data_IF_820723854089
#
_entry.id   IF_820723854089
#
_cell.length_a   1.000
_cell.length_b   1.000
_cell.length_c   1.000
_cell.angle_alpha   90.00
_cell.angle_beta   90.00
_cell.angle_gamma   90.00
#
_symmetry.space_group_name_H-M   'P 1'
#
loop_
_entity.id
_entity.type
_entity.pdbx_description
1 polymer ?
#
# COMPACT_ATOMS: atom_id res chain seq x y z
N UNK A 1 32.99 6.62 -25.49
CA UNK A 1 33.02 6.37 -23.73
C UNK A 1 34.45 5.91 -23.30
N UNK A 2 34.95 6.95 -22.91
CA UNK A 2 36.20 6.41 -21.68
C UNK A 2 35.73 5.40 -20.70
N UNK A 3 36.33 4.50 -20.47
CA UNK A 3 35.74 3.59 -19.57
C UNK A 3 37.16 4.34 -18.09
N UNK A 4 36.56 4.77 -17.28
CA UNK A 4 37.15 5.56 -16.18
C UNK A 4 37.78 4.08 -15.45
N UNK A 5 39.21 4.65 -15.08
CA UNK A 5 39.83 3.47 -14.79
C UNK A 5 39.76 3.16 -13.39
N UNK A 6 40.11 2.53 -12.38
CA UNK A 6 39.66 2.53 -11.08
C UNK A 6 41.00 3.44 -10.24
N UNK A 7 41.92 3.74 -10.38
CA UNK A 7 42.69 4.60 -10.06
C UNK A 7 42.08 6.31 -10.07
N UNK A 8 41.39 6.59 -11.30
CA UNK A 8 40.72 8.14 -11.24
C UNK A 8 39.36 7.65 -10.46
N UNK A 9 38.57 7.08 -10.44
CA UNK A 9 37.68 6.98 -9.84
C UNK A 9 37.80 7.25 -8.12
N UNK A 10 38.97 6.48 -7.71
CA UNK A 10 39.97 6.58 -6.30
C UNK A 10 40.19 7.88 -6.32
N UNK A 11 40.64 8.75 -6.92
CA UNK A 11 41.13 10.29 -6.59
C UNK A 11 40.05 10.59 -7.06
N UNK A 12 38.55 10.43 -7.61
CA UNK A 12 38.01 11.33 -7.57
C UNK A 12 37.16 11.10 -6.39
N UNK A 13 36.86 9.88 -5.81
CA UNK A 13 36.28 9.26 -4.73
C UNK A 13 36.64 10.40 -3.42
N UNK A 14 38.03 10.10 -3.03
CA UNK A 14 38.94 11.22 -2.25
C UNK A 14 38.39 12.42 -2.01
N UNK A 15 38.58 12.90 -3.32
CA UNK A 15 38.35 14.73 -3.78
C UNK A 15 37.11 14.33 -2.94
N UNK A 16 36.00 13.96 -3.42
CA UNK A 16 34.69 14.07 -3.39
C UNK A 16 34.28 14.26 -1.88
N UNK A 17 34.90 13.26 -1.29
CA UNK A 17 34.68 13.01 -0.20
C UNK A 17 35.36 14.13 0.73
N UNK A 18 36.81 14.65 0.66
CA UNK A 18 37.05 16.03 1.11
C UNK A 18 35.97 17.33 1.16
N UNK A 19 34.97 16.89 -0.08
CA UNK A 19 34.45 17.92 -0.50
C UNK A 19 33.30 18.25 0.73
N UNK A 20 32.67 16.46 0.98
CA UNK A 20 31.31 16.13 1.44
C UNK A 20 30.94 16.38 2.66
N UNK A 21 32.78 16.31 3.20
CA UNK A 21 33.31 16.48 5.02
C UNK A 21 32.51 17.52 5.73
N UNK A 22 32.11 18.24 4.88
CA UNK A 22 31.13 19.63 5.71
C UNK A 22 29.85 19.97 5.42
N UNK A 23 29.23 19.06 4.35
CA UNK A 23 28.20 18.50 3.53
C UNK A 23 27.20 17.94 4.27
N UNK A 24 27.47 17.14 4.67
CA UNK A 24 27.03 15.67 5.68
C UNK A 24 27.30 15.78 6.98
N UNK A 25 26.07 15.91 7.79
CA UNK A 25 25.73 16.38 9.06
C UNK A 25 25.30 15.14 9.66
N UNK A 26 25.70 13.68 10.02
CA UNK A 26 24.67 12.57 10.38
C UNK A 26 23.76 13.03 11.09
N UNK A 27 23.53 13.48 12.03
CA UNK A 27 22.58 14.00 12.99
C UNK A 27 21.56 14.28 12.29
N UNK A 28 21.32 14.94 10.99
CA UNK A 28 20.55 15.41 10.58
C UNK A 28 19.82 14.32 9.19
N UNK A 29 20.73 13.19 9.74
CA UNK A 29 19.97 12.05 8.45
C UNK A 29 18.30 11.67 9.42
N UNK A 30 17.32 12.41 8.23
CA UNK A 30 16.01 12.14 9.03
C UNK A 30 15.54 11.15 7.75
N UNK A 31 15.00 9.67 8.54
CA UNK A 31 14.45 8.75 8.15
C UNK A 31 12.64 9.55 7.79
N UNK A 32 12.48 9.59 6.69
CA UNK A 32 11.29 9.76 6.16
C UNK A 32 10.16 9.11 6.35
N UNK A 33 9.90 7.59 6.82
CA UNK A 33 8.59 7.31 7.17
C UNK A 33 8.78 6.81 8.46
N UNK A 34 7.25 6.48 8.98
CA UNK A 34 7.22 5.85 10.17
C UNK A 34 6.15 4.71 10.54
N UNK A 35 6.78 3.44 11.02
CA UNK A 35 6.17 2.44 10.80
C UNK A 35 5.84 2.22 12.23
N UNK A 36 4.38 1.00 12.48
CA UNK A 36 3.77 0.78 13.46
C UNK A 36 3.09 -0.46 13.79
N UNK A 37 2.96 -1.40 14.74
CA UNK A 37 2.40 -2.11 14.93
C UNK A 37 1.60 -2.04 16.39
N UNK A 38 0.28 -2.94 15.97
CA UNK A 38 -1.16 -2.74 17.71
C UNK A 38 -1.38 -4.03 17.09
N UNK A 39 -1.18 -4.81 18.83
CA UNK A 39 -1.65 -6.20 18.90
C UNK A 39 -2.54 -5.96 20.32
N UNK A 40 -3.35 -7.15 20.09
CA UNK A 40 -4.41 -7.53 21.32
C UNK A 40 -2.94 -9.11 22.05
N UNK A 41 -2.71 -8.83 23.38
CA UNK A 41 -1.81 -9.88 23.76
C UNK A 41 -2.72 -10.91 24.42
N UNK A 42 -4.09 -10.68 24.34
CA UNK A 42 -4.85 -12.33 24.62
C UNK A 42 -5.39 -12.63 23.41
N UNK A 43 -4.84 -12.14 22.17
CA UNK A 43 -5.44 -13.02 21.25
C UNK A 43 -6.78 -12.66 20.64
N UNK A 44 -7.60 -11.73 21.16
CA UNK A 44 -8.92 -11.57 20.87
C UNK A 44 -9.30 -10.58 20.07
N UNK A 45 -10.16 -10.72 19.32
CA UNK A 45 -10.32 -9.06 17.84
C UNK A 45 -11.20 -8.26 18.43
N UNK A 46 -10.82 -7.06 18.00
CA UNK A 46 -11.48 -5.83 18.75
C UNK A 46 -11.24 -4.73 18.30
N UNK A 47 -12.43 -4.31 17.89
CA UNK A 47 -12.74 -2.52 16.93
C UNK A 47 -11.27 -1.81 17.09
N UNK A 48 -11.10 -1.43 18.23
CA UNK A 48 -10.43 -0.37 19.37
C UNK A 48 -8.46 -0.69 18.66
N UNK A 49 -8.31 -1.91 18.14
CA UNK A 49 -6.93 -2.51 17.51
C UNK A 49 -7.19 -1.37 16.50
N UNK A 50 -7.83 -1.86 15.49
CA UNK A 50 -7.94 -0.86 14.22
C UNK A 50 -8.03 0.40 14.04
N UNK A 51 -8.79 0.97 15.42
CA UNK A 51 -8.96 2.59 15.74
C UNK A 51 -7.97 3.17 16.18
N UNK A 52 -6.87 2.55 16.80
CA UNK A 52 -5.69 3.08 17.26
C UNK A 52 -4.30 2.94 16.38
N UNK A 53 -4.59 2.03 15.52
CA UNK A 53 -4.08 2.05 14.02
C UNK A 53 -4.41 2.93 13.36
N UNK A 54 -5.53 3.53 13.09
CA UNK A 54 -5.90 4.82 12.30
C UNK A 54 -5.53 6.21 13.08
N UNK A 55 -5.05 6.05 14.39
CA UNK A 55 -5.15 7.59 15.81
C UNK A 55 -3.56 7.44 15.15
N UNK A 56 -2.73 6.39 15.13
CA UNK A 56 -1.63 6.12 15.01
C UNK A 56 -0.90 6.86 13.51
N UNK A 57 -1.52 6.32 12.88
CA UNK A 57 -1.29 6.89 11.25
C UNK A 57 -1.71 8.65 11.46
N UNK A 58 -2.62 8.92 12.27
CA UNK A 58 -3.09 10.48 12.11
C UNK A 58 -2.04 11.23 12.67
N UNK A 59 -1.15 10.78 13.37
CA UNK A 59 0.54 10.73 14.40
C UNK A 59 1.57 11.03 13.44
N UNK A 60 1.66 10.59 12.09
CA UNK A 60 2.89 10.42 11.60
C UNK A 60 3.00 11.70 10.56
N UNK A 61 1.91 12.39 10.58
CA UNK A 61 1.79 13.47 9.50
C UNK A 61 3.32 14.65 9.47
N UNK A 62 4.01 14.74 10.25
CA UNK A 62 5.35 15.79 10.44
C UNK A 62 6.27 14.91 9.92
N UNK A 63 6.09 13.15 9.61
CA UNK A 63 7.32 12.40 8.94
C UNK A 63 7.12 12.13 7.27
N UNK A 64 6.14 13.07 6.98
CA UNK A 64 5.65 12.25 5.49
C UNK A 64 6.05 13.12 4.93
N UNK A 65 6.64 13.14 3.21
CA UNK A 65 6.86 14.13 2.46
C UNK A 65 4.93 13.98 1.89
N UNK A 66 4.58 15.35 1.66
CA UNK A 66 3.60 16.14 1.25
C UNK A 66 3.82 16.69 0.16
N UNK A 67 3.26 16.98 -0.95
CA UNK A 67 2.96 17.45 -2.28
C UNK A 67 2.81 18.88 -2.19
N UNK A 68 3.63 19.51 -2.95
CA UNK A 68 2.59 21.17 -2.85
C UNK A 68 1.68 21.56 -3.20
N UNK A 69 0.40 20.42 -3.31
CA UNK A 69 -0.92 20.41 -3.67
C UNK A 69 -1.52 20.39 -1.88
N UNK A 70 -1.02 19.87 -0.91
CA UNK A 70 -1.20 19.57 0.61
C UNK A 70 -1.94 18.35 0.33
N UNK A 71 -2.39 17.26 -0.56
CA UNK A 71 -3.29 16.29 -0.69
C UNK A 71 -2.83 15.07 -1.26
N UNK A 72 -1.63 15.55 -1.45
CA UNK A 72 -0.78 13.89 -2.05
C UNK A 72 0.22 13.88 -1.12
N UNK A 73 0.27 12.48 -0.73
CA UNK A 73 1.52 12.00 0.34
C UNK A 73 1.87 10.85 -0.80
N UNK A 74 3.00 10.40 -0.18
CA UNK A 74 3.96 9.87 -1.49
C UNK A 74 3.11 8.43 -0.72
N UNK A 75 2.71 8.05 0.14
CA UNK A 75 2.05 6.47 0.62
C UNK A 75 1.71 6.69 2.23
N UNK A 76 0.16 5.76 2.45
CA UNK A 76 0.17 5.48 3.49
C UNK A 76 -0.88 4.12 3.53
N UNK A 77 -0.77 2.76 4.46
CA UNK A 77 -1.74 1.74 4.67
C UNK A 77 -1.74 1.42 6.35
N UNK A 78 -2.73 0.46 6.34
CA UNK A 78 -2.91 -0.34 7.22
C UNK A 78 -3.30 -1.52 6.97
N UNK A 79 -2.55 -2.81 7.52
CA UNK A 79 -2.79 -3.92 7.42
C UNK A 79 -3.24 -4.45 8.97
N UNK A 80 -4.27 -5.21 8.03
CA UNK A 80 -5.42 -6.06 9.45
C UNK A 80 -5.67 -7.22 8.86
N UNK A 81 -6.17 -8.02 10.06
CA UNK A 81 -7.03 -9.26 9.28
C UNK A 81 -8.00 -9.39 8.79
N UNK A 82 -8.32 -10.31 8.25
CA UNK A 82 -10.10 -10.33 7.30
C UNK A 82 -11.13 -10.28 7.94
N UNK A 83 -11.90 -9.20 7.69
CA UNK A 83 -13.13 -9.34 9.03
C UNK A 83 -13.86 -10.09 8.27
N UNK A 84 -14.06 -11.49 8.78
CA UNK A 84 -15.17 -12.28 8.42
C UNK A 84 -16.54 -11.97 8.24
N UNK A 85 -16.93 -11.50 9.39
CA UNK A 85 -18.44 -11.13 9.98
C UNK A 85 -18.67 -10.19 8.73
N UNK A 86 -17.64 -9.11 8.31
CA UNK A 86 -17.95 -7.86 7.26
C UNK A 86 -18.45 -8.72 5.77
N UNK A 87 -17.60 -9.64 5.68
CA UNK A 87 -17.32 -10.11 4.36
C UNK A 87 -18.43 -11.13 4.11
N UNK A 88 -18.69 -11.81 5.51
CA UNK A 88 -20.12 -12.63 5.30
C UNK A 88 -21.14 -12.09 4.99
N UNK A 89 -21.66 -10.90 5.84
CA UNK A 89 -22.36 -9.84 5.23
C UNK A 89 -22.76 -9.59 4.21
N UNK A 90 -21.47 -9.18 3.37
CA UNK A 90 -21.22 -8.70 1.71
C UNK A 90 -21.72 -9.66 0.98
N UNK A 91 -21.29 -11.13 0.91
CA UNK A 91 -21.93 -12.43 0.55
C UNK A 91 -23.08 -12.37 0.53
N UNK A 92 -23.71 -12.70 1.58
CA UNK A 92 -25.29 -12.40 1.57
C UNK A 92 -26.17 -11.30 0.99
N UNK A 93 -25.68 -10.48 1.22
CA UNK A 93 -26.49 -9.29 0.74
C UNK A 93 -25.92 -9.36 -1.01
N UNK A 94 -24.83 -9.58 -1.86
CA UNK A 94 -25.30 -10.14 -2.88
C UNK A 94 -26.01 -11.39 -3.35
N UNK A 95 -26.66 -12.11 -2.53
CA UNK A 95 -27.73 -13.30 -2.65
C UNK A 95 -26.98 -14.67 -2.96
N UNK A 96 -25.74 -14.37 -2.50
CA UNK A 96 -24.92 -16.27 -2.19
C UNK A 96 -24.88 -16.10 -0.97
N UNK A 97 -24.91 -17.70 -1.01
CA UNK A 97 -24.81 -18.42 0.40
C UNK A 97 -23.89 -18.78 0.53
N UNK A 98 -23.10 -18.65 2.32
CA UNK A 98 -21.53 -18.73 2.68
C UNK A 98 -21.45 -20.06 2.26
N UNK A 99 -20.45 -20.85 2.19
CA UNK A 99 -19.90 -22.00 1.56
C UNK A 99 -19.23 -22.20 3.57
N UNK A 100 -18.95 -23.63 3.76
CA UNK A 100 -17.66 -23.96 4.77
C UNK A 100 -16.62 -23.25 4.86
N UNK A 101 -15.76 -22.47 5.92
CA UNK A 101 -14.54 -22.32 6.25
C UNK A 101 -14.67 -20.57 6.19
N UNK A 102 -13.07 -20.33 6.14
CA UNK A 102 -12.91 -18.83 5.90
C UNK A 102 -13.12 -18.35 4.63
N UNK A 103 -13.92 -16.89 4.55
CA UNK A 103 -14.02 -15.93 3.18
C UNK A 103 -12.13 -15.67 2.86
N UNK A 104 -11.62 -16.02 2.22
CA UNK A 104 -10.37 -15.71 1.64
C UNK A 104 -10.52 -13.85 0.68
N UNK A 105 -9.75 -12.97 0.60
CA UNK A 105 -10.01 -11.61 -0.16
C UNK A 105 -9.15 -11.24 -0.79
N UNK A 106 -8.79 -11.22 -2.27
CA UNK A 106 -8.07 -10.27 -2.76
C UNK A 106 -8.30 -9.17 -2.86
N UNK A 107 -7.32 -8.38 -2.23
CA UNK A 107 -7.24 -6.83 -2.68
C UNK A 107 -6.18 -6.35 -4.03
N UNK A 108 -7.07 -6.09 -5.39
CA UNK A 108 -6.03 -5.76 -6.30
C UNK A 108 -6.24 -4.50 -7.11
N UNK A 109 -5.51 -3.69 -7.50
CA UNK A 109 -5.70 -2.70 -8.30
C UNK A 109 -5.83 -3.27 -9.65
N UNK A 110 -6.62 -2.74 -10.86
CA UNK A 110 -6.29 -2.73 -11.85
C UNK A 110 -6.48 -1.95 -12.87
N UNK A 111 -6.47 -1.58 -14.08
CA UNK A 111 -6.48 -0.57 -15.47
C UNK A 111 -8.16 0.31 -15.09
N UNK A 112 -7.54 1.24 -14.56
CA UNK A 112 -8.89 2.32 -14.66
C UNK A 112 -9.40 3.21 -15.81
N UNK A 113 -8.51 3.09 -16.72
CA UNK A 113 -9.09 3.75 -18.01
C UNK A 113 -9.19 2.83 -19.38
N UNK A 114 -8.37 1.37 -19.55
CA UNK A 114 -8.39 0.88 -19.84
C UNK A 114 -9.21 -0.61 -19.81
N UNK A 115 -10.83 -0.82 -19.86
CA UNK A 115 -11.93 -1.66 -19.55
C UNK A 115 -11.42 -2.70 -20.12
N UNK A 116 -10.66 -2.87 -20.99
CA UNK A 116 -10.30 -4.08 -22.40
C UNK A 116 -9.41 -4.74 -21.37
N UNK A 117 -8.18 -4.38 -20.72
CA UNK A 117 -7.24 -4.73 -20.35
C UNK A 117 -7.67 -4.82 -18.64
N UNK A 118 -8.72 -4.13 -18.00
CA UNK A 118 -10.00 -4.53 -16.88
C UNK A 118 -10.13 -5.90 -17.01
N UNK A 119 -10.94 -6.01 -17.79
CA UNK A 119 -11.59 -7.75 -18.13
C UNK A 119 -10.45 -8.80 -18.32
N UNK A 120 -9.44 -8.63 -19.22
CA UNK A 120 -8.12 -9.31 -19.06
C UNK A 120 -7.61 -9.81 -17.67
N UNK A 121 -7.38 -8.58 -16.92
CA UNK A 121 -6.58 -9.01 -15.67
C UNK A 121 -7.47 -9.34 -14.38
N UNK A 122 -9.05 -9.06 -15.01
CA UNK A 122 -9.79 -9.99 -14.14
C UNK A 122 -10.06 -11.41 -14.07
N UNK A 123 -10.04 -11.61 -15.86
CA UNK A 123 -10.06 -12.60 -16.11
C UNK A 123 -9.23 -14.18 -15.75
N UNK A 124 -7.94 -13.18 -15.79
CA UNK A 124 -6.42 -14.22 -15.30
C UNK A 124 -6.55 -14.23 -13.89
N UNK A 125 -7.11 -13.32 -13.09
CA UNK A 125 -7.14 -13.60 -11.53
C UNK A 125 -8.59 -14.98 -11.53
N UNK A 126 -9.27 -14.83 -11.98
CA UNK A 126 -10.44 -15.49 -11.90
C UNK A 126 -9.47 -17.14 -12.52
N UNK A 127 -9.46 -17.44 -13.25
CA UNK A 127 -8.64 -18.41 -13.91
C UNK A 127 -7.69 -19.39 -13.10
N UNK A 128 -6.64 -18.23 -12.61
CA UNK A 128 -6.03 -18.69 -11.37
C UNK A 128 -6.20 -19.51 -10.18
N UNK A 129 -7.50 -18.66 -9.30
CA UNK A 129 -8.40 -19.14 -8.70
C UNK A 129 -8.76 -20.39 -9.10
N UNK A 130 -9.91 -20.72 -10.02
CA UNK A 130 -10.37 -21.79 -10.69
C UNK A 130 -9.49 -23.36 -10.94
N UNK A 131 -8.34 -22.43 -11.79
CA UNK A 131 -7.26 -23.69 -11.77
C UNK A 131 -6.96 -24.76 -10.22
N UNK A 132 -6.59 -23.98 -9.02
CA UNK A 132 -6.92 -24.11 -7.69
C UNK A 132 -8.24 -24.92 -7.26
N UNK A 133 -9.01 -25.05 -7.97
CA UNK A 133 -10.50 -25.86 -7.44
C UNK A 133 -11.19 -24.73 -6.49
N UNK A 134 -10.55 -23.83 -6.23
CA UNK A 134 -11.15 -22.41 -5.30
C UNK A 134 -12.69 -22.09 -6.29
N UNK A 135 -13.67 -21.44 -5.26
CA UNK A 135 -15.07 -20.67 -6.00
C UNK A 135 -14.89 -19.54 -5.76
N UNK A 136 -15.34 -18.60 -6.67
CA UNK A 136 -15.58 -16.97 -6.16
C UNK A 136 -16.93 -16.75 -5.67
N UNK A 137 -17.47 -15.70 -4.87
CA UNK A 137 -18.58 -15.20 -4.39
C UNK A 137 -19.14 -14.16 -5.26
N UNK A 138 -17.63 -13.24 -5.70
CA UNK A 138 -17.54 -12.52 -6.85
C UNK A 138 -17.00 -11.22 -6.79
N UNK A 139 -16.49 -10.10 -7.44
CA UNK A 139 -16.05 -8.91 -7.33
C UNK A 139 -16.66 -7.98 -6.26
N UNK A 140 -15.80 -7.13 -5.42
CA UNK A 140 -16.62 -6.17 -4.61
C UNK A 140 -15.62 -4.58 -4.96
N UNK A 141 -16.27 -3.73 -5.77
CA UNK A 141 -15.64 -2.82 -5.53
C UNK A 141 -15.51 -1.53 -4.30
N UNK A 142 -14.62 -1.60 -4.34
CA UNK A 142 -13.97 -0.80 -2.78
C UNK A 142 -14.46 0.45 -2.84
N UNK A 143 -15.83 0.57 -1.89
CA UNK A 143 -16.32 2.40 -1.79
C UNK A 143 -14.72 3.51 -1.25
N UNK A 144 -14.63 4.06 -1.81
CA UNK A 144 -13.61 5.29 -1.58
C UNK A 144 -14.19 6.67 -2.15
N UNK A 145 -13.67 7.33 -1.43
CA UNK A 145 -13.94 8.83 -1.68
C UNK A 145 -12.36 9.62 -2.24
N UNK A 146 -12.68 10.49 -3.30
CA UNK A 146 -11.80 10.79 -4.17
C UNK A 146 -11.51 12.01 -4.11
N UNK A 147 -12.46 12.77 -3.58
CA UNK A 147 -12.24 14.29 -2.90
C UNK A 147 -10.75 14.38 -2.15
N UNK A 148 -10.59 13.87 -1.40
CA UNK A 148 -9.28 13.64 -0.53
C UNK A 148 -7.83 13.81 -0.96
N UNK A 149 -8.27 12.86 -2.09
CA UNK A 149 -6.56 13.05 -3.05
C UNK A 149 -6.37 14.00 -4.15
N UNK A 150 -5.15 14.01 -4.21
CA UNK A 150 -4.34 15.14 -5.22
C UNK A 150 -4.47 14.49 -6.80
N UNK A 151 -4.37 15.63 -7.10
CA UNK A 151 -4.99 15.10 -8.58
C UNK A 151 -3.79 14.56 -9.42
N UNK A 152 -2.47 14.82 -8.93
CA UNK A 152 -1.16 13.61 -9.04
C UNK A 152 -1.58 12.30 -8.99
N UNK A 153 -2.15 12.01 -7.81
CA UNK A 153 -2.34 10.86 -7.19
C UNK A 153 -3.72 10.32 -7.76
N UNK A 154 -4.67 10.98 -8.30
CA UNK A 154 -5.70 10.67 -9.07
C UNK A 154 -5.49 10.24 -10.80
N UNK A 155 -4.31 10.77 -11.08
CA UNK A 155 -4.45 10.43 -12.60
C UNK A 155 -3.91 9.00 -12.39
N UNK A 156 -2.67 8.65 -11.51
CA UNK A 156 -1.95 7.23 -11.42
C UNK A 156 -3.09 6.48 -10.98
N UNK A 157 -4.20 7.05 -10.10
CA UNK A 157 -4.83 6.05 -9.43
C UNK A 157 -5.44 4.82 -10.14
N UNK A 158 -5.86 3.46 -9.64
CA UNK A 158 -5.97 2.62 -10.34
C UNK A 158 -7.40 2.12 -10.03
#
# INVERSE_FOLDING_TARGET
>A
MSMESGSEFLAAWAANEKTLEHTYNREQEHDACGVGMIAALDGKKRRDIVQAGIDALKAVWHRGAVDADGKTGDGAGIHIEIPQDFFAAEVKRGGDRLREGPIAVGQVFLPKTDLAAQEICRQIVETEILNFGYRIYGWRQVPINVECIGEKANATRP
#
